data_IF_673825625666
#
_entry.id   IF_673825625666
#
_cell.length_a   1.000
_cell.length_b   1.000
_cell.length_c   1.000
_cell.angle_alpha   90.00
_cell.angle_beta   90.00
_cell.angle_gamma   90.00
#
_symmetry.space_group_name_H-M   'P 1'
#
loop_
_entity.id
_entity.type
_entity.pdbx_description
1 polymer ?
#
# COMPACT_ATOMS: atom_id res chain seq x y z
N UNK A 1 -10.56 73.45 49.92
CA UNK A 1 -10.50 74.04 48.31
C UNK A 1 -9.64 72.99 47.70
N UNK A 2 -10.11 72.06 47.66
CA UNK A 2 -9.00 70.37 46.87
C UNK A 2 -10.42 70.41 45.29
N UNK A 3 -9.18 70.67 44.36
CA UNK A 3 -9.87 70.28 43.12
C UNK A 3 -9.64 68.67 42.76
N UNK A 4 -10.41 68.07 42.43
CA UNK A 4 -10.39 66.89 42.11
C UNK A 4 -10.09 67.04 40.39
N UNK A 5 -9.49 66.13 39.44
CA UNK A 5 -8.95 66.59 38.30
C UNK A 5 -9.08 64.60 37.92
N UNK A 6 -10.69 64.61 37.16
CA UNK A 6 -11.06 63.54 36.26
C UNK A 6 -10.24 62.67 35.44
N UNK A 7 -9.72 61.85 35.60
CA UNK A 7 -8.65 61.69 33.93
C UNK A 7 -9.08 60.60 33.24
N UNK A 8 -9.93 61.20 32.12
CA UNK A 8 -10.89 60.28 31.49
C UNK A 8 -9.74 59.20 30.71
N UNK A 9 -9.79 57.68 30.90
CA UNK A 9 -8.93 56.96 30.23
C UNK A 9 -9.34 56.77 28.98
N UNK A 10 -8.84 56.99 27.84
CA UNK A 10 -9.22 56.00 26.36
C UNK A 10 -8.29 54.96 26.41
N UNK A 11 -9.62 53.42 26.63
CA UNK A 11 -9.00 52.34 25.80
C UNK A 11 -9.20 52.18 24.05
N UNK A 12 -8.36 52.41 23.84
CA UNK A 12 -8.48 51.87 22.30
C UNK A 12 -8.54 50.42 22.46
N UNK A 13 -9.53 49.68 22.41
CA UNK A 13 -9.49 48.64 21.67
C UNK A 13 -9.42 48.07 20.01
N UNK A 14 -8.15 47.42 20.00
CA UNK A 14 -7.09 47.28 18.41
C UNK A 14 -7.90 45.67 18.36
N UNK A 15 -9.02 45.43 17.52
CA UNK A 15 -9.61 44.32 17.30
C UNK A 15 -8.81 43.47 16.51
N UNK A 16 -8.00 42.54 16.43
CA UNK A 16 -6.89 41.76 15.80
C UNK A 16 -8.24 40.73 14.58
N UNK A 17 -8.27 41.21 13.40
CA UNK A 17 -9.71 39.69 12.87
C UNK A 17 -8.30 39.12 12.03
N UNK A 18 -8.23 37.90 12.82
CA UNK A 18 -7.39 36.81 12.22
C UNK A 18 -8.38 36.38 11.05
N UNK A 19 -7.65 36.53 9.67
CA UNK A 19 -7.74 36.15 8.52
C UNK A 19 -7.09 34.72 8.72
N UNK A 20 -7.84 33.04 8.92
CA UNK A 20 -7.60 32.33 8.68
C UNK A 20 -7.90 32.33 7.29
N UNK A 21 -6.43 32.07 6.59
CA UNK A 21 -6.63 31.69 4.96
C UNK A 21 -6.38 30.45 4.80
N UNK A 22 -7.47 29.71 5.00
CA UNK A 22 -7.26 28.32 4.70
C UNK A 22 -6.36 27.70 3.34
N UNK A 23 -5.26 27.60 3.72
CA UNK A 23 -4.77 26.46 2.36
C UNK A 23 -5.72 25.24 2.23
N UNK A 24 -6.42 25.07 2.14
CA UNK A 24 -6.86 23.79 1.15
C UNK A 24 -6.03 23.53 0.06
N UNK A 25 -4.79 22.61 0.59
CA UNK A 25 -3.98 22.23 -0.27
C UNK A 25 -4.46 21.31 -1.04
N UNK A 26 -5.47 21.49 -2.37
CA UNK A 26 -5.51 20.47 -3.84
C UNK A 26 -4.39 19.71 -3.42
N UNK A 27 -4.28 18.41 -2.67
CA UNK A 27 -2.83 17.70 -3.72
C UNK A 27 -3.39 17.42 -4.95
N UNK A 28 -2.76 17.86 -5.68
CA UNK A 28 -2.87 18.29 -6.96
C UNK A 28 -1.88 16.43 -7.48
N UNK A 29 -1.66 15.57 -6.63
CA UNK A 29 -1.13 14.58 -7.05
C UNK A 29 -1.97 13.39 -7.18
N UNK A 30 -3.28 13.71 -6.48
CA UNK A 30 -4.37 12.78 -6.43
C UNK A 30 -5.10 13.39 -7.54
N UNK A 31 -4.97 13.86 -8.83
CA UNK A 31 -5.73 14.07 -10.21
C UNK A 31 -5.11 14.30 -11.32
N UNK A 32 -4.00 13.52 -11.43
CA UNK A 32 -3.10 13.94 -12.28
C UNK A 32 -3.10 12.30 -12.58
N UNK A 33 -4.07 12.46 -14.08
CA UNK A 33 -4.13 11.22 -14.95
C UNK A 33 -2.82 10.67 -15.45
N UNK A 34 -1.53 11.28 -15.40
CA UNK A 34 -0.39 11.30 -16.11
C UNK A 34 1.03 11.13 -15.25
N UNK A 35 1.04 9.87 -14.70
CA UNK A 35 2.45 9.55 -14.48
C UNK A 35 3.36 8.96 -15.33
N UNK A 36 4.09 9.55 -16.11
CA UNK A 36 4.91 8.76 -17.18
C UNK A 36 4.97 7.11 -17.55
N UNK A 37 5.09 6.95 -15.87
CA UNK A 37 4.87 5.54 -15.98
C UNK A 37 3.75 4.44 -15.96
N UNK A 38 2.58 5.08 -16.24
CA UNK A 38 1.23 4.58 -16.26
C UNK A 38 0.47 4.95 -17.46
N UNK A 39 1.17 6.06 -18.35
CA UNK A 39 0.73 6.41 -19.87
C UNK A 39 1.16 5.71 -20.77
N UNK A 40 2.04 4.41 -21.00
CA UNK A 40 2.56 4.22 -22.51
C UNK A 40 2.13 2.39 -22.37
N UNK A 41 1.20 2.77 -23.59
CA UNK A 41 0.64 1.57 -23.89
C UNK A 41 1.30 0.43 -24.00
N UNK A 42 1.15 -0.52 -22.79
CA UNK A 42 2.01 -1.99 -23.49
C UNK A 42 0.69 -2.95 -22.75
N UNK A 43 0.10 -3.76 -23.67
CA UNK A 43 -0.87 -5.32 -23.69
C UNK A 43 -0.46 -5.63 -22.41
N UNK A 44 -0.44 -5.35 -21.19
CA UNK A 44 -0.82 -6.68 -20.16
C UNK A 44 -2.07 -6.00 -19.84
N UNK A 45 -2.45 -7.47 -18.85
CA UNK A 45 -4.06 -7.22 -18.82
C UNK A 45 -3.94 -6.54 -17.06
N UNK A 46 -3.97 -5.09 -17.18
CA UNK A 46 -4.58 -4.58 -16.24
C UNK A 46 -6.40 -5.02 -15.94
N UNK A 47 -6.03 -5.83 -14.75
CA UNK A 47 -7.31 -6.04 -14.33
C UNK A 47 -8.30 -4.72 -13.85
N UNK A 48 -9.60 -4.78 -14.50
CA UNK A 48 -10.33 -3.73 -14.27
C UNK A 48 -10.65 -3.10 -13.00
N UNK A 49 -9.33 -2.21 -12.98
CA UNK A 49 -9.35 -1.73 -11.68
C UNK A 49 -10.90 -0.73 -11.26
N UNK A 50 -11.26 -1.06 -9.90
CA UNK A 50 -11.94 0.06 -9.29
C UNK A 50 -12.14 1.33 -10.19
N UNK A 51 -13.16 2.13 -10.38
CA UNK A 51 -13.21 3.57 -11.03
C UNK A 51 -12.90 4.40 -10.07
N UNK A 52 -11.79 5.19 -10.11
CA UNK A 52 -11.04 5.75 -8.81
C UNK A 52 -10.13 5.43 -8.26
N UNK A 53 -9.62 3.95 -8.20
CA UNK A 53 -8.52 3.20 -7.78
C UNK A 53 -7.16 3.86 -8.48
N UNK A 54 -6.86 4.76 -8.36
CA UNK A 54 -5.63 5.56 -9.19
C UNK A 54 -4.34 4.83 -8.79
N UNK A 55 -3.39 4.51 -8.65
CA UNK A 55 -1.81 3.94 -8.57
C UNK A 55 -0.69 5.25 -9.14
N UNK A 56 -0.08 5.46 -8.63
CA UNK A 56 1.36 6.42 -8.34
C UNK A 56 2.08 6.52 -7.74
N UNK A 57 3.48 7.35 -8.49
CA UNK A 57 5.03 6.82 -7.92
C UNK A 57 5.14 8.50 -8.81
N UNK A 58 5.68 8.93 -7.41
CA UNK A 58 6.38 10.13 -7.33
C UNK A 58 7.59 10.57 -6.64
N UNK A 59 8.27 9.74 -6.45
CA UNK A 59 9.26 9.09 -5.62
C UNK A 59 10.64 9.35 -6.17
N UNK A 60 10.46 9.21 -7.33
CA UNK A 60 12.23 9.10 -8.49
C UNK A 60 13.53 10.55 -7.73
N UNK A 61 12.55 11.51 -7.56
CA UNK A 61 13.70 12.46 -7.57
C UNK A 61 13.33 13.21 -5.67
N UNK A 62 12.71 11.91 -4.90
CA UNK A 62 12.08 12.45 -3.34
C UNK A 62 13.62 11.71 -3.01
N UNK A 63 14.18 12.13 -1.76
CA UNK A 63 14.95 12.00 -0.81
C UNK A 63 14.56 11.78 0.67
N UNK A 64 15.00 11.09 1.24
CA UNK A 64 14.92 10.56 3.02
C UNK A 64 14.88 9.07 2.91
N UNK A 65 14.41 8.59 4.24
CA UNK A 65 14.29 7.21 4.71
C UNK A 65 12.49 6.95 4.12
N UNK A 66 12.71 6.07 4.07
CA UNK A 66 11.69 5.44 3.31
C UNK A 66 10.62 5.00 4.45
N UNK A 67 9.21 5.21 4.14
CA UNK A 67 8.30 4.06 5.17
C UNK A 67 6.62 3.99 4.56
N UNK A 68 5.73 2.64 4.94
CA UNK A 68 5.14 2.24 4.56
C UNK A 68 3.65 2.37 5.42
N UNK A 69 2.59 2.87 5.04
CA UNK A 69 1.52 2.39 5.43
C UNK A 69 0.21 1.50 4.97
N UNK A 70 0.01 0.72 5.41
CA UNK A 70 -1.16 -0.06 4.78
C UNK A 70 -2.38 0.63 5.10
N UNK A 71 -3.89 1.00 4.49
CA UNK A 71 -5.01 1.23 5.07
C UNK A 71 -5.68 -0.03 4.47
N UNK A 72 -6.23 -0.80 5.67
CA UNK A 72 -6.71 -1.97 5.10
C UNK A 72 -8.51 -1.87 4.77
N UNK A 73 -8.96 -0.98 5.07
CA UNK A 73 -10.30 -0.12 5.02
C UNK A 73 -10.33 0.10 3.52
N UNK A 74 -9.64 1.02 3.26
CA UNK A 74 -9.56 1.44 2.36
C UNK A 74 -8.99 0.41 0.77
N UNK A 75 -7.88 -0.15 1.36
CA UNK A 75 -7.12 -1.32 0.72
C UNK A 75 -6.12 -0.82 -0.08
N UNK A 76 -5.86 -0.11 0.58
CA UNK A 76 -4.53 1.04 -0.36
C UNK A 76 -3.46 0.76 0.79
N UNK A 77 -2.27 0.98 -0.25
CA UNK A 77 -1.01 0.93 0.44
C UNK A 77 0.20 2.05 0.05
N UNK A 78 0.29 3.07 0.95
CA UNK A 78 1.14 4.85 0.93
C UNK A 78 2.27 4.23 0.77
N UNK A 79 3.04 5.08 0.11
CA UNK A 79 4.46 4.64 0.27
C UNK A 79 5.18 6.55 0.01
N UNK A 80 5.88 6.80 1.20
CA UNK A 80 6.97 8.08 2.10
C UNK A 80 8.61 8.13 1.72
N UNK A 81 8.90 8.89 1.55
CA UNK A 81 10.37 9.03 1.45
C UNK A 81 10.43 10.20 2.30
N UNK A 82 11.30 10.79 3.44
CA UNK A 82 11.33 11.23 4.70
C UNK A 82 9.93 12.57 5.06
N UNK A 83 8.97 11.47 5.02
CA UNK A 83 7.49 12.07 5.76
C UNK A 83 6.89 12.17 4.65
N UNK A 84 6.97 12.77 3.36
CA UNK A 84 6.70 13.02 2.12
C UNK A 84 5.75 11.95 1.26
N UNK A 85 4.63 11.81 1.16
CA UNK A 85 3.91 10.87 0.43
C UNK A 85 4.42 11.35 -0.71
N UNK A 86 4.52 9.75 -1.68
CA UNK A 86 5.46 9.77 -3.38
C UNK A 86 4.76 8.42 -3.79
N UNK A 87 4.02 7.42 -2.97
CA UNK A 87 2.98 6.85 -3.95
C UNK A 87 1.96 6.14 -3.30
N UNK A 88 1.40 5.54 -4.19
CA UNK A 88 -0.08 5.07 -3.40
C UNK A 88 -0.31 3.51 -4.62
N UNK A 89 -0.95 2.70 -3.77
CA UNK A 89 -0.75 1.40 -4.67
C UNK A 89 -2.64 1.31 -4.15
N UNK A 90 -3.26 0.22 -4.88
CA UNK A 90 -4.20 -0.23 -4.66
C UNK A 90 -3.81 -1.83 -4.25
N UNK A 91 -4.49 -2.16 -3.14
CA UNK A 91 -4.34 -3.90 -2.90
C UNK A 91 -5.53 -4.52 -2.49
N UNK A 92 -4.87 -5.90 -2.43
CA UNK A 92 -5.95 -7.24 -2.28
C UNK A 92 -5.30 -7.66 -0.86
N UNK A 93 -5.51 -7.37 0.24
CA UNK A 93 -5.66 -8.14 1.10
C UNK A 93 -5.83 -9.53 1.85
N UNK A 94 -5.54 -9.77 3.33
CA UNK A 94 -6.34 -11.04 3.33
C UNK A 94 -8.01 -10.91 3.63
N UNK A 95 -8.30 -12.27 3.16
CA UNK A 95 -10.31 -12.32 3.12
C UNK A 95 -10.23 -12.71 4.66
N UNK A 96 -11.50 -12.96 4.69
CA UNK A 96 -12.09 -13.90 5.99
C UNK A 96 -11.69 -14.85 6.39
N UNK A 97 -11.14 -15.09 7.59
CA UNK A 97 -10.67 -15.82 8.51
C UNK A 97 -8.80 -15.90 8.06
N UNK A 98 -8.24 -15.20 7.14
CA UNK A 98 -7.34 -15.30 6.30
C UNK A 98 -6.39 -13.47 6.86
N UNK A 99 -6.65 -13.09 7.67
CA UNK A 99 -6.38 -11.37 7.96
C UNK A 99 -5.28 -11.03 8.25
N UNK A 100 -4.94 -9.93 7.46
CA UNK A 100 -3.68 -9.48 7.40
C UNK A 100 -3.58 -8.53 8.67
N UNK A 101 -2.49 -8.91 9.54
CA UNK A 101 -2.70 -8.43 11.01
C UNK A 101 -2.30 -6.93 11.25
N UNK A 102 -3.03 -6.04 11.39
CA UNK A 102 -2.94 -4.40 11.54
C UNK A 102 -1.57 -4.62 12.85
N UNK A 103 -0.61 -3.51 13.03
CA UNK A 103 0.33 -3.42 13.70
C UNK A 103 1.19 -2.68 13.18
N UNK A 104 2.67 -2.28 13.91
CA UNK A 104 3.78 -1.82 13.49
C UNK A 104 4.79 -3.21 12.97
N UNK A 105 5.13 -3.14 11.90
CA UNK A 105 6.24 -4.23 10.82
C UNK A 105 7.22 -3.39 10.12
N UNK A 106 8.32 -4.37 10.05
CA UNK A 106 9.16 -3.61 9.40
C UNK A 106 9.48 -4.79 8.06
N UNK A 107 9.69 -4.69 6.88
CA UNK A 107 10.48 -5.38 6.15
C UNK A 107 11.85 -6.06 6.43
N UNK A 108 11.61 -7.71 6.16
CA UNK A 108 12.68 -8.61 7.15
C UNK A 108 13.31 -9.01 5.53
N UNK A 109 12.53 -9.30 4.78
CA UNK A 109 13.12 -10.17 3.68
C UNK A 109 12.53 -9.55 2.59
N UNK A 110 13.49 -9.50 1.30
CA UNK A 110 12.78 -9.34 -0.22
C UNK A 110 13.56 -10.70 -0.89
N UNK A 111 12.15 -10.68 -1.93
CA UNK A 111 12.52 -11.80 -2.49
C UNK A 111 11.99 -11.44 -4.10
N UNK A 112 12.63 -11.90 -5.28
CA UNK A 112 12.15 -11.22 -6.45
C UNK A 112 11.21 -12.00 -7.12
N UNK A 113 11.11 -13.65 -7.02
CA UNK A 113 10.90 -14.27 -7.63
C UNK A 113 10.23 -15.43 -6.70
N UNK A 114 9.74 -15.08 -5.87
CA UNK A 114 9.44 -15.73 -4.56
C UNK A 114 8.27 -16.47 -5.18
N UNK A 115 8.04 -18.02 -4.50
CA UNK A 115 7.01 -19.32 -4.60
C UNK A 115 6.89 -19.33 -3.03
N UNK A 116 5.59 -19.62 -3.22
CA UNK A 116 5.01 -19.76 -2.00
C UNK A 116 5.44 -20.95 -1.39
N UNK A 117 5.37 -21.75 -0.40
CA UNK A 117 5.93 -23.00 0.17
C UNK A 117 4.59 -23.55 0.23
N UNK A 118 3.56 -22.59 1.11
CA UNK A 118 2.51 -23.42 1.83
C UNK A 118 0.77 -22.93 0.70
N UNK A 119 0.80 -22.36 0.33
CA UNK A 119 -0.42 -22.05 -0.28
C UNK A 119 -0.24 -22.34 -2.04
N UNK A 120 -0.90 -22.71 -3.19
CA UNK A 120 -0.65 -23.23 -4.53
C UNK A 120 -1.58 -23.92 -5.46
N UNK A 121 -1.26 -25.04 -6.20
CA UNK A 121 -2.19 -25.99 -6.70
C UNK A 121 -1.44 -26.96 -6.79
N UNK A 122 -2.21 -28.14 -6.78
CA UNK A 122 -1.91 -29.08 -7.12
C UNK A 122 -1.53 -29.87 -8.81
N UNK A 123 -0.43 -30.12 -8.96
CA UNK A 123 -0.29 -30.31 -10.59
C UNK A 123 0.14 -31.54 -11.05
N UNK A 124 -0.86 -32.43 -12.36
CA UNK A 124 -0.57 -33.73 -12.70
C UNK A 124 1.15 -33.86 -12.89
N UNK A 125 1.86 -34.72 -13.53
CA UNK A 125 3.15 -34.95 -14.46
C UNK A 125 3.09 -34.57 -15.69
N UNK A 126 2.07 -33.76 -16.24
CA UNK A 126 2.28 -32.88 -17.13
C UNK A 126 2.02 -31.63 -17.01
N UNK A 127 1.89 -30.96 -15.84
CA UNK A 127 1.92 -29.97 -15.12
C UNK A 127 0.21 -28.89 -14.85
N UNK A 128 -1.03 -30.02 -14.92
CA UNK A 128 -2.06 -29.21 -15.66
C UNK A 128 -2.39 -29.50 -13.85
N UNK A 129 -3.31 -28.19 -13.50
CA UNK A 129 -3.60 -28.07 -12.70
C UNK A 129 -4.82 -29.07 -12.55
N UNK A 130 -4.74 -30.18 -11.29
CA UNK A 130 -5.90 -30.75 -10.87
C UNK A 130 -6.36 -30.61 -9.51
N UNK A 131 -5.85 -29.61 -8.48
CA UNK A 131 -6.66 -28.72 -7.74
C UNK A 131 -5.90 -27.71 -7.39
N UNK A 132 -7.11 -26.73 -7.40
CA UNK A 132 -6.46 -25.09 -7.02
C UNK A 132 -6.51 -24.53 -6.37
N UNK A 133 -5.98 -23.58 -5.66
CA UNK A 133 -6.28 -22.31 -4.46
C UNK A 133 -6.27 -23.78 -3.21
N UNK A 134 -4.81 -24.37 -3.15
CA UNK A 134 -4.65 -25.68 -1.57
C UNK A 134 -3.50 -25.09 -1.30
N UNK A 135 -4.06 -25.42 0.35
CA UNK A 135 -2.39 -25.80 0.83
C UNK A 135 -1.62 -26.93 0.59
N UNK A 136 -0.19 -26.69 0.60
CA UNK A 136 0.58 -27.95 0.70
C UNK A 136 0.26 -28.86 1.92
N UNK A 137 -0.49 -28.53 2.76
CA UNK A 137 -0.74 -29.96 3.86
C UNK A 137 -1.86 -30.23 3.50
N UNK A 138 -2.95 -30.05 2.88
CA UNK A 138 -4.18 -30.71 2.12
C UNK A 138 -3.88 -31.90 1.40
N UNK A 139 -4.93 -33.00 1.69
CA UNK A 139 -4.48 -34.25 0.78
C UNK A 139 -4.51 -34.31 -0.28
N UNK A 140 -3.39 -34.74 -0.69
CA UNK A 140 -2.55 -34.88 -2.37
C UNK A 140 -3.62 -35.38 -3.36
N UNK A 141 -3.87 -35.64 -4.67
CA UNK A 141 -4.54 -36.50 -5.66
C UNK A 141 -3.49 -37.37 -5.37
N UNK A 142 -3.77 -38.74 -5.83
CA UNK A 142 -2.81 -39.52 -6.07
C UNK A 142 -1.61 -38.67 -7.88
N UNK A 143 -0.91 -39.05 -8.07
CA UNK A 143 0.05 -38.70 -8.81
C UNK A 143 0.10 -37.10 -8.89
N UNK A 144 -0.17 -36.82 -8.24
CA UNK A 144 0.03 -35.19 -8.13
C UNK A 144 1.64 -34.75 -7.69
N UNK A 145 1.50 -33.59 -8.04
CA UNK A 145 2.62 -32.37 -7.46
C UNK A 145 2.10 -30.81 -6.80
N UNK A 146 2.90 -30.85 -5.56
CA UNK A 146 2.63 -28.98 -5.37
C UNK A 146 3.25 -28.72 -5.91
N UNK A 147 2.59 -27.44 -6.82
CA UNK A 147 3.58 -26.06 -7.02
C UNK A 147 2.80 -25.26 -6.62
N UNK A 148 3.51 -24.23 -5.60
CA UNK A 148 3.15 -23.08 -5.18
C UNK A 148 3.25 -22.21 -5.85
N UNK A 149 2.11 -21.38 -5.55
CA UNK A 149 1.82 -19.83 -5.70
C UNK A 149 3.12 -18.71 -6.11
N UNK A 150 3.35 -18.45 -7.52
CA UNK A 150 4.34 -17.26 -7.95
C UNK A 150 4.07 -15.81 -6.84
N UNK A 151 4.69 -15.39 -6.32
CA UNK A 151 4.72 -14.06 -5.86
C UNK A 151 5.64 -13.35 -6.04
N UNK A 152 6.14 -12.45 -7.19
CA UNK A 152 6.80 -11.84 -7.66
C UNK A 152 7.05 -10.28 -6.49
N UNK A 153 8.37 -9.85 -6.31
CA UNK A 153 8.76 -8.60 -5.70
C UNK A 153 8.43 -8.76 -4.29
N UNK A 154 8.04 -9.82 -3.88
CA UNK A 154 7.87 -10.17 -2.37
C UNK A 154 8.81 -9.65 -1.17
N UNK A 155 7.97 -9.18 -0.66
CA UNK A 155 8.95 -8.06 0.85
C UNK A 155 8.13 -8.93 2.51
N UNK A 156 8.90 -9.71 2.82
CA UNK A 156 7.99 -10.19 4.28
C UNK A 156 8.40 -8.79 5.11
N UNK A 157 6.82 -9.03 5.90
CA UNK A 157 6.65 -8.53 7.29
C UNK A 157 6.61 -9.19 8.07
N UNK A 158 6.13 -10.02 8.27
CA UNK A 158 5.63 -11.18 9.12
C UNK A 158 5.22 -12.44 9.09
N UNK A 159 6.25 -13.20 9.26
CA UNK A 159 5.71 -14.98 9.26
C UNK A 159 5.62 -15.06 7.83
N UNK A 160 4.70 -15.89 7.56
CA UNK A 160 4.61 -15.80 5.79
C UNK A 160 3.97 -14.40 5.27
N UNK A 161 2.94 -13.63 5.80
CA UNK A 161 2.69 -12.60 4.96
C UNK A 161 3.88 -11.58 4.55
N UNK A 162 3.66 -10.77 3.42
CA UNK A 162 4.27 -9.87 2.99
C UNK A 162 3.30 -9.09 1.60
N UNK A 163 4.03 -8.37 1.40
CA UNK A 163 3.63 -7.60 -0.24
C UNK A 163 3.91 -8.04 -1.40
N UNK A 164 3.28 -8.21 -2.26
CA UNK A 164 3.93 -8.84 -3.69
C UNK A 164 2.91 -8.65 -4.79
N UNK A 165 3.18 -9.00 -6.01
CA UNK A 165 2.73 -8.60 -7.44
C UNK A 165 1.38 -9.84 -7.16
N UNK A 166 0.40 -9.92 -7.68
CA UNK A 166 -1.05 -10.54 -7.85
C UNK A 166 -2.07 -9.51 -8.33
N UNK A 167 -3.36 -10.70 -8.69
CA UNK A 167 -4.15 -10.22 -8.91
C UNK A 167 -5.16 -9.78 -7.92
N UNK A 168 -5.84 -8.26 -7.97
CA UNK A 168 -6.75 -7.56 -7.05
C UNK A 168 -8.00 -7.74 -7.57
N UNK A 169 -9.18 -8.75 -6.88
CA UNK A 169 -10.25 -8.49 -7.37
C UNK A 169 -11.43 -7.55 -6.70
N UNK A 170 -10.93 -6.27 -5.73
CA UNK A 170 -10.99 -4.91 -5.75
C UNK A 170 -11.54 -5.11 -4.34
N UNK A 171 -11.57 -6.36 -3.62
CA UNK A 171 -11.93 -6.89 -2.22
C UNK A 171 -10.98 -7.65 -2.18
N UNK A 172 -10.89 -7.41 -0.03
CA UNK A 172 -9.99 -8.72 0.56
C UNK A 172 -10.24 -10.42 -0.08
N UNK A 173 -9.23 -11.07 -0.47
CA UNK A 173 -9.40 -12.04 -1.20
C UNK A 173 -7.81 -12.89 -1.08
N UNK A 174 -6.96 -12.75 -0.61
CA UNK A 174 -6.00 -13.76 0.03
C UNK A 174 -5.85 -14.07 1.17
N UNK A 175 -4.54 -14.99 1.52
CA UNK A 175 -4.50 -15.87 2.58
C UNK A 175 -3.50 -15.14 3.78
N UNK A 176 -3.59 -13.71 3.48
CA UNK A 176 -2.94 -13.04 4.20
C UNK A 176 -1.91 -12.28 3.71
N UNK A 177 -1.71 -12.77 2.68
CA UNK A 177 -0.72 -11.38 2.01
C UNK A 177 -0.91 -10.34 1.36
N UNK A 178 -0.48 -8.76 1.04
CA UNK A 178 -0.71 -7.98 0.49
C UNK A 178 -0.37 -7.63 -0.92
N UNK A 179 -1.20 -8.12 -1.71
CA UNK A 179 -1.34 -8.43 -3.41
C UNK A 179 -1.88 -7.03 -3.90
N UNK A 180 -0.40 -6.43 -5.13
CA UNK A 180 -0.22 -5.28 -5.85
C UNK A 180 -0.19 -5.63 -7.06
N UNK A 181 -0.76 -4.58 -8.21
CA UNK A 181 -0.66 -4.69 -9.24
C UNK A 181 1.39 -4.56 -9.35
N UNK A 182 1.47 -5.23 -10.39
CA UNK A 182 2.83 -5.85 -10.66
C UNK A 182 3.97 -4.94 -10.82
N UNK A 183 3.34 -3.86 -11.99
CA UNK A 183 3.99 -2.41 -12.11
C UNK A 183 4.53 -1.45 -10.67
N UNK A 184 3.00 -1.66 -9.87
CA UNK A 184 3.22 -0.95 -8.07
C UNK A 184 4.56 -1.96 -7.43
N UNK A 185 4.29 -3.37 -7.53
CA UNK A 185 5.02 -4.02 -6.62
C UNK A 185 6.33 -3.84 -6.75
N UNK A 186 6.56 -3.80 -8.46
CA UNK A 186 8.08 -3.47 -8.82
C UNK A 186 9.21 -2.31 -8.28
N UNK A 187 7.77 -1.07 -8.53
CA UNK A 187 8.68 0.04 -7.83
C UNK A 187 8.51 -0.44 -6.22
N UNK A 188 7.71 -0.44 -5.35
CA UNK A 188 7.94 -0.15 -4.03
C UNK A 188 8.95 -1.31 -3.99
N UNK A 189 9.02 -2.18 -4.64
CA UNK A 189 10.25 -3.30 -4.13
C UNK A 189 11.33 -2.61 -4.42
N UNK A 190 12.04 -2.43 -5.43
CA UNK A 190 12.86 -1.56 -5.88
C UNK A 190 13.61 -0.60 -4.66
N UNK A 191 12.57 0.30 -4.35
CA UNK A 191 12.49 1.76 -3.78
C UNK A 191 12.94 1.26 -1.88
N UNK A 192 12.26 0.44 -1.49
CA UNK A 192 12.11 -0.20 -0.01
C UNK A 192 13.66 -1.41 0.37
N UNK A 193 14.36 -0.74 0.99
CA UNK A 193 15.19 -1.63 1.56
C UNK A 193 14.91 -2.64 2.70
N UNK A 194 15.79 -3.45 3.31
CA UNK A 194 15.38 -4.17 4.33
C UNK A 194 15.34 -3.46 5.58
N UNK A 195 14.29 -3.66 6.40
CA UNK A 195 14.47 -2.76 7.66
C UNK A 195 13.21 -1.13 7.70
N UNK A 196 12.69 -1.14 6.02
CA UNK A 196 11.70 -0.20 6.55
C UNK A 196 10.59 -0.08 7.22
N UNK A 197 10.41 0.52 8.04
CA UNK A 197 9.11 0.79 8.68
C UNK A 197 7.38 0.62 7.28
N UNK A 198 6.91 -0.53 8.34
CA UNK A 198 5.24 -0.90 7.85
C UNK A 198 4.29 -0.47 8.39
N UNK A 199 3.64 0.14 8.31
CA UNK A 199 2.48 0.44 9.77
C UNK A 199 1.22 0.03 8.81
N UNK A 200 0.23 -0.93 9.33
CA UNK A 200 -0.60 -1.73 8.95
C UNK A 200 -1.67 -1.14 9.83
N UNK A 201 -3.10 -0.16 9.41
CA UNK A 201 -4.10 -0.03 9.90
C UNK A 201 -5.42 -0.03 9.62
N UNK A 202 -6.93 -0.15 10.53
CA UNK A 202 -7.99 0.27 9.66
C UNK A 202 -8.40 1.50 8.98
#
# INVERSE_FOLDING_TARGET
MKRLLLGFRITVSVTFAFLAIGCAGHDRRLNSSSTSYLGSGGSGQDSPSHPGAGAYWDGDNVSGAPSMVLNLTQQKLYYYKGGQLVGMSPVSTGREGYNTPAGDFKVLQKDRDHVSTLYGNFVDASGNVVAANVSANDPKPPGASFRGASMPYFMRLHGGVGTHAGFLPGIPDSHGCIRMPEKMAAIFFENTPVGTPVKITY
#
